data_IF_889646796063
#
_entry.id   IF_889646796063
#
_cell.length_a   1.000
_cell.length_b   1.000
_cell.length_c   1.000
_cell.angle_alpha   90.00
_cell.angle_beta   90.00
_cell.angle_gamma   90.00
#
_symmetry.space_group_name_H-M   'P 1'
#
loop_
_entity.id
_entity.type
_entity.pdbx_description
1 polymer ?
#
# COMPACT_ATOMS: atom_id res chain seq x y z
N UNK A 1 2.65 -23.57 -16.64
CA UNK A 1 2.05 -22.06 -16.80
C UNK A 1 2.64 -21.85 -15.45
N UNK A 2 2.13 -22.40 -14.59
CA UNK A 2 2.60 -21.40 -12.85
C UNK A 2 4.11 -21.72 -12.55
N UNK A 3 4.68 -23.16 -12.55
CA UNK A 3 6.28 -23.26 -12.46
C UNK A 3 6.98 -22.16 -13.53
N UNK A 4 6.77 -22.57 -14.82
CA UNK A 4 7.30 -21.73 -15.86
C UNK A 4 7.79 -19.86 -15.35
N UNK A 5 6.51 -19.61 -14.92
CA UNK A 5 6.11 -18.19 -15.39
C UNK A 5 6.32 -17.28 -13.45
N UNK A 6 6.95 -18.41 -12.28
CA UNK A 6 7.08 -18.54 -11.03
C UNK A 6 6.43 -17.69 -10.46
N UNK A 7 4.79 -18.49 -10.56
CA UNK A 7 3.85 -17.66 -10.00
C UNK A 7 3.38 -18.36 -8.61
N UNK A 8 3.42 -17.93 -8.09
CA UNK A 8 3.10 -18.59 -6.55
C UNK A 8 1.79 -19.37 -6.49
N UNK A 9 2.14 -20.88 -6.03
CA UNK A 9 1.29 -21.71 -6.16
C UNK A 9 -0.02 -21.57 -5.07
N UNK A 10 -0.09 -20.54 -4.36
CA UNK A 10 -0.94 -20.25 -3.30
C UNK A 10 -1.91 -18.82 -4.17
N UNK A 11 -2.02 -18.86 -5.64
CA UNK A 11 -2.50 -18.53 -6.30
C UNK A 11 -3.69 -19.55 -7.41
N UNK A 12 -3.67 -20.68 -7.20
CA UNK A 12 -3.76 -21.85 -7.88
C UNK A 12 -5.43 -22.41 -7.60
N UNK A 13 -6.18 -22.15 -6.13
CA UNK A 13 -7.55 -22.59 -6.36
C UNK A 13 -7.74 -21.18 -7.13
N UNK A 14 -7.51 -19.85 -6.92
CA UNK A 14 -8.43 -18.67 -7.38
C UNK A 14 -8.27 -18.88 -9.01
N UNK A 15 -7.30 -19.30 -9.26
CA UNK A 15 -6.73 -19.62 -10.87
C UNK A 15 -7.77 -20.62 -11.11
N UNK A 16 -8.23 -21.58 -10.78
CA UNK A 16 -9.29 -22.55 -11.00
C UNK A 16 -10.29 -22.57 -11.33
N UNK A 17 -10.77 -21.37 -9.89
CA UNK A 17 -12.27 -20.66 -10.07
C UNK A 17 -12.42 -19.68 -11.47
N UNK A 18 -11.51 -19.08 -11.68
CA UNK A 18 -11.54 -18.53 -13.18
C UNK A 18 -11.52 -19.08 -14.01
N UNK A 19 -10.63 -20.19 -14.34
CA UNK A 19 -11.00 -21.09 -15.56
C UNK A 19 -12.11 -21.75 -15.77
N UNK A 20 -12.82 -22.14 -14.32
CA UNK A 20 -14.40 -22.98 -14.29
C UNK A 20 -15.21 -21.70 -14.77
N UNK A 21 -15.53 -20.62 -14.54
CA UNK A 21 -15.80 -19.35 -14.77
C UNK A 21 -16.30 -19.29 -16.22
N UNK A 22 -14.76 -19.02 -16.98
CA UNK A 22 -14.80 -18.41 -18.07
C UNK A 22 -14.79 -19.88 -19.38
N UNK A 23 -14.71 -20.96 -18.31
CA UNK A 23 -15.08 -22.36 -19.37
C UNK A 23 -16.97 -22.70 -19.62
N UNK A 24 -17.54 -21.52 -18.90
CA UNK A 24 -18.93 -21.42 -18.65
C UNK A 24 -19.48 -21.17 -20.30
N UNK A 25 -18.74 -20.68 -21.54
CA UNK A 25 -18.82 -19.97 -22.76
C UNK A 25 -17.53 -20.77 -23.42
N UNK A 26 -17.54 -21.67 -24.10
CA UNK A 26 -16.49 -22.31 -24.92
C UNK A 26 -16.45 -21.23 -26.26
N UNK A 27 -17.05 -21.06 -26.33
CA UNK A 27 -16.98 -20.29 -27.89
C UNK A 27 -15.79 -18.50 -27.62
N UNK A 28 -17.16 -18.17 -26.43
CA UNK A 28 -16.14 -16.88 -26.26
C UNK A 28 -14.30 -17.17 -25.47
N UNK A 29 -14.38 -17.96 -24.98
CA UNK A 29 -13.18 -18.59 -24.42
C UNK A 29 -12.09 -19.32 -25.63
N UNK A 30 -12.45 -19.84 -26.55
CA UNK A 30 -12.13 -19.89 -27.77
C UNK A 30 -11.52 -19.04 -28.82
N UNK A 31 -12.54 -17.94 -28.87
CA UNK A 31 -12.17 -16.97 -29.50
C UNK A 31 -11.65 -15.57 -28.67
N UNK A 32 -11.03 -15.81 -27.42
CA UNK A 32 -10.28 -14.83 -26.54
C UNK A 32 -8.77 -14.39 -27.05
N UNK A 33 -8.56 -13.44 -27.42
CA UNK A 33 -7.58 -13.32 -27.18
C UNK A 33 -6.45 -12.06 -26.47
N UNK A 34 -5.76 -12.09 -25.63
CA UNK A 34 -5.45 -10.48 -24.94
C UNK A 34 -3.85 -10.96 -24.57
N UNK A 35 -3.18 -9.80 -25.33
CA UNK A 35 -1.75 -9.60 -25.64
C UNK A 35 -1.58 -8.41 -23.69
N UNK A 36 -0.30 -8.77 -23.75
CA UNK A 36 0.29 -7.99 -22.90
C UNK A 36 0.24 -6.78 -22.70
N UNK A 37 -0.06 -5.77 -23.70
CA UNK A 37 0.03 -4.16 -23.69
C UNK A 37 -1.77 -4.37 -23.63
N UNK A 38 -2.71 -4.59 -24.27
CA UNK A 38 -3.92 -5.06 -24.30
C UNK A 38 -4.78 -5.31 -22.60
N UNK A 39 -3.54 -6.18 -22.15
CA UNK A 39 -4.10 -6.82 -20.36
C UNK A 39 -3.83 -5.51 -19.92
N UNK A 40 -2.56 -4.76 -19.89
CA UNK A 40 -2.17 -3.73 -18.83
C UNK A 40 -2.77 -2.21 -19.64
N UNK A 41 -3.64 -2.23 -20.51
CA UNK A 41 -3.99 -1.02 -20.74
C UNK A 41 -5.62 -1.07 -19.72
N UNK A 42 -6.27 -2.29 -20.61
CA UNK A 42 -7.64 -2.59 -20.04
C UNK A 42 -7.71 -2.49 -18.60
N UNK A 43 -6.17 -3.08 -17.36
CA UNK A 43 -6.55 -3.20 -16.07
C UNK A 43 -6.45 -1.78 -15.60
N UNK A 44 -5.38 -1.17 -17.16
CA UNK A 44 -5.19 0.17 -15.86
C UNK A 44 -6.32 1.14 -16.04
N UNK A 45 -6.82 1.24 -17.38
CA UNK A 45 -8.23 2.31 -18.26
C UNK A 45 -9.31 2.18 -17.91
N UNK A 46 -9.98 0.45 -17.58
CA UNK A 46 -10.66 -0.30 -17.28
C UNK A 46 -11.07 -0.63 -16.29
N UNK A 47 -10.38 -1.42 -15.55
CA UNK A 47 -10.53 -2.15 -14.21
C UNK A 47 -10.54 -1.34 -12.76
N UNK A 48 -9.28 -0.85 -13.08
CA UNK A 48 -8.77 -0.04 -12.08
C UNK A 48 -9.45 1.52 -11.98
N UNK A 49 -9.63 2.08 -13.01
CA UNK A 49 -10.38 3.22 -13.28
C UNK A 49 -12.03 3.40 -12.88
N UNK A 50 -12.52 1.66 -13.06
CA UNK A 50 -14.02 1.72 -12.64
C UNK A 50 -13.88 1.90 -11.23
N UNK A 51 -12.85 0.80 -10.89
CA UNK A 51 -12.94 0.87 -8.87
C UNK A 51 -12.65 2.10 -8.55
N UNK A 52 -11.61 2.89 -8.71
CA UNK A 52 -11.38 4.05 -8.20
C UNK A 52 -12.43 5.39 -8.53
N UNK A 53 -13.12 5.25 -9.16
CA UNK A 53 -14.46 6.37 -9.47
C UNK A 53 -15.73 5.79 -8.52
N UNK A 54 -15.82 4.39 -8.34
CA UNK A 54 -16.49 3.68 -7.29
C UNK A 54 -16.35 4.51 -5.86
N UNK A 55 -15.24 4.54 -5.57
CA UNK A 55 -14.68 4.79 -4.21
C UNK A 55 -14.80 5.99 -4.31
N UNK A 56 -13.66 6.89 -5.33
CA UNK A 56 -14.17 8.67 -5.28
C UNK A 56 -15.62 8.96 -4.80
N UNK A 57 -16.21 8.27 -5.47
CA UNK A 57 -18.01 8.76 -5.08
C UNK A 57 -18.78 8.58 -4.03
N UNK A 58 -18.26 7.71 -3.51
CA UNK A 58 -18.28 7.85 -1.79
C UNK A 58 -17.68 8.55 -1.13
N UNK A 59 -16.44 8.88 -1.75
CA UNK A 59 -15.58 9.80 -0.54
C UNK A 59 -15.99 11.72 -0.84
N UNK A 60 -17.06 11.72 -2.20
CA UNK A 60 -17.35 12.87 -2.18
C UNK A 60 -18.71 13.27 -1.36
N UNK A 61 -19.35 11.67 -0.75
CA UNK A 61 -20.91 11.60 0.01
C UNK A 61 -21.37 11.58 1.72
N UNK A 62 -19.47 10.66 1.39
CA UNK A 62 -19.73 10.41 2.87
C UNK A 62 -18.55 10.81 3.87
N UNK A 63 -18.47 10.35 5.03
CA UNK A 63 -16.82 10.62 6.17
C UNK A 63 -15.87 9.57 5.62
N UNK A 64 -14.96 9.91 5.71
CA UNK A 64 -14.00 9.13 5.33
C UNK A 64 -12.76 9.20 6.03
N UNK A 65 -11.81 8.29 6.11
CA UNK A 65 -10.44 8.12 6.99
C UNK A 65 -9.77 7.85 6.04
N UNK A 66 -8.59 8.50 5.82
CA UNK A 66 -6.79 8.03 4.90
C UNK A 66 -6.18 7.17 6.20
N UNK A 67 -5.42 6.34 5.24
CA UNK A 67 -4.14 5.89 6.00
C UNK A 67 -3.13 5.81 4.89
N UNK A 68 -2.19 6.43 5.32
CA UNK A 68 -1.07 6.74 3.83
C UNK A 68 0.10 6.37 4.42
N UNK A 69 1.21 5.35 3.84
CA UNK A 69 2.07 4.95 3.98
C UNK A 69 3.11 5.08 3.18
N UNK A 70 4.63 5.39 3.25
CA UNK A 70 5.49 5.50 2.14
C UNK A 70 6.57 4.78 2.10
N UNK A 71 6.25 3.82 1.50
CA UNK A 71 7.17 2.69 0.69
C UNK A 71 8.03 2.94 0.12
N UNK A 72 9.49 2.24 0.13
CA UNK A 72 10.57 2.64 -0.54
C UNK A 72 10.57 1.59 -1.91
N UNK A 73 10.72 1.85 -3.32
CA UNK A 73 10.50 0.61 -4.35
C UNK A 73 11.85 0.07 -4.24
N UNK A 74 11.92 -1.02 -3.91
CA UNK A 74 13.29 -2.39 -4.31
C UNK A 74 13.85 -2.48 -5.59
N UNK A 75 13.20 -1.58 -6.64
CA UNK A 75 12.99 -2.34 -8.01
C UNK A 75 13.78 -1.14 -8.48
N UNK A 76 13.92 0.01 -8.68
CA UNK A 76 14.52 1.11 -8.96
C UNK A 76 16.03 2.12 -8.15
N UNK A 77 16.95 1.76 -9.35
CA UNK A 77 18.19 2.31 -9.05
C UNK A 77 18.69 3.79 -8.71
N UNK A 78 17.22 4.18 -8.85
CA UNK A 78 16.66 5.67 -8.50
C UNK A 78 15.87 6.01 -7.62
N UNK A 79 15.92 4.97 -6.23
CA UNK A 79 15.07 5.80 -5.14
C UNK A 79 14.26 6.35 -4.90
N UNK A 80 12.78 5.61 -5.77
CA UNK A 80 11.68 6.00 -5.93
C UNK A 80 10.84 5.80 -4.84
N UNK A 81 10.32 6.59 -4.15
CA UNK A 81 9.21 5.92 -3.32
C UNK A 81 8.14 6.06 -3.81
N UNK A 82 7.14 5.69 -2.92
CA UNK A 82 5.57 5.17 -3.65
C UNK A 82 4.55 5.40 -2.10
N UNK A 83 4.04 6.79 -2.21
CA UNK A 83 2.59 6.97 -1.51
C UNK A 83 1.81 5.76 -1.20
N UNK A 84 1.35 5.19 -0.88
CA UNK A 84 0.37 4.13 -0.95
C UNK A 84 -0.77 4.81 -0.09
N UNK A 85 -2.00 5.27 -0.35
CA UNK A 85 -3.13 5.63 -0.16
C UNK A 85 -4.20 4.71 0.00
N UNK A 86 -4.75 4.58 1.45
CA UNK A 86 -6.13 3.61 1.35
C UNK A 86 -7.14 4.71 1.93
N UNK A 87 -8.15 4.31 2.01
CA UNK A 87 -9.12 4.88 2.43
C UNK A 87 -10.30 3.90 3.07
N UNK A 88 -10.65 4.52 4.04
CA UNK A 88 -11.69 4.07 5.24
C UNK A 88 -12.87 4.47 4.96
N UNK A 89 -14.01 3.90 4.60
CA UNK A 89 -15.12 4.62 4.16
C UNK A 89 -16.47 3.66 4.93
N UNK A 90 -17.90 4.14 5.05
CA UNK A 90 -19.01 2.78 5.53
C UNK A 90 -19.26 2.58 4.24
N UNK A 91 -19.29 1.28 3.92
CA UNK A 91 -19.92 1.24 2.29
C UNK A 91 -21.64 0.29 2.94
N UNK A 92 -22.36 1.29 2.22
CA UNK A 92 -23.71 1.16 2.26
C UNK A 92 -24.09 -0.45 1.22
N UNK A 93 -23.60 -0.74 0.84
CA UNK A 93 -23.76 -2.10 0.05
C UNK A 93 -23.21 -3.58 0.45
N UNK A 94 -22.45 -3.17 1.29
CA UNK A 94 -21.61 -4.16 2.60
C UNK A 94 -22.12 -3.95 3.81
N UNK A 95 -22.51 -3.06 4.06
CA UNK A 95 -23.26 -2.58 5.67
C UNK A 95 -22.11 -2.74 6.65
N UNK A 96 -20.80 -2.59 5.79
CA UNK A 96 -19.56 -1.94 7.00
C UNK A 96 -18.58 -1.29 6.73
N UNK A 97 -17.47 -0.96 7.76
CA UNK A 97 -16.61 -0.01 7.32
C UNK A 97 -15.84 -1.25 6.54
N UNK A 98 -15.24 -0.18 5.54
CA UNK A 98 -14.14 -1.18 4.41
C UNK A 98 -12.94 -0.14 4.53
N UNK A 99 -11.88 -0.87 4.09
CA UNK A 99 -10.73 -0.30 3.37
C UNK A 99 -9.96 -0.53 2.36
N UNK A 100 -10.14 0.20 1.19
CA UNK A 100 -9.88 -0.20 0.32
C UNK A 100 -8.51 1.24 -0.43
N UNK A 101 -8.09 0.44 -1.24
CA UNK A 101 -6.92 1.01 -1.73
C UNK A 101 -7.00 1.95 -3.22
N UNK A 102 -6.83 3.17 -2.99
CA UNK A 102 -7.23 4.83 -3.62
C UNK A 102 -6.18 4.53 -4.54
N UNK A 103 -5.13 4.93 -4.14
CA UNK A 103 -4.34 5.07 -5.35
C UNK A 103 -2.49 4.92 -4.64
N UNK A 104 -1.77 4.37 -5.64
CA UNK A 104 -0.06 4.45 -5.37
C UNK A 104 0.31 5.63 -6.43
N UNK A 105 0.90 7.22 -5.37
CA UNK A 105 1.74 7.66 -5.98
C UNK A 105 3.34 7.77 -6.32
N UNK A 106 3.80 7.83 -7.17
CA UNK A 106 5.22 8.04 -7.36
C UNK A 106 5.59 9.41 -6.77
N UNK A 107 6.01 9.05 -6.07
CA UNK A 107 6.79 10.65 -5.21
C UNK A 107 9.39 10.30 -5.15
N UNK A 108 9.25 11.27 -5.79
CA UNK A 108 11.19 11.39 -5.83
C UNK A 108 11.97 11.48 -4.64
N UNK A 109 10.99 12.29 -3.53
CA UNK A 109 11.29 12.74 -2.07
C UNK A 109 10.49 12.57 -1.54
N UNK A 110 10.21 12.14 -0.31
CA UNK A 110 9.03 12.00 1.09
C UNK A 110 8.96 12.87 1.48
N UNK A 111 9.47 14.34 1.10
CA UNK A 111 8.99 15.46 2.48
C UNK A 111 7.59 15.62 2.97
N UNK A 112 7.20 16.63 3.67
CA UNK A 112 6.02 16.83 4.52
C UNK A 112 5.18 17.49 3.06
N UNK A 113 5.82 18.70 2.45
CA UNK A 113 5.16 19.18 1.34
C UNK A 113 5.17 18.57 0.21
N UNK A 114 5.81 18.03 -0.40
CA UNK A 114 5.67 16.45 -1.44
C UNK A 114 4.25 15.77 -1.17
N UNK A 115 4.38 15.01 0.60
CA UNK A 115 3.49 14.00 0.25
C UNK A 115 2.01 15.02 0.88
N UNK A 116 1.88 16.25 1.05
CA UNK A 116 1.16 16.87 1.25
C UNK A 116 0.29 17.44 -0.06
N UNK A 117 1.04 17.79 -0.97
CA UNK A 117 1.08 18.34 -2.26
C UNK A 117 -0.20 17.46 -2.86
N UNK A 118 0.69 15.91 -3.16
CA UNK A 118 -0.20 14.55 -3.83
C UNK A 118 -1.06 14.07 -3.24
N UNK A 119 -1.62 14.29 -1.80
CA UNK A 119 -2.78 14.55 -1.24
C UNK A 119 -3.87 15.60 -1.45
N UNK A 120 -3.07 17.04 -1.60
CA UNK A 120 -4.15 18.04 -2.02
C UNK A 120 -4.43 17.69 -3.51
N UNK A 121 -3.48 17.18 -4.64
CA UNK A 121 -3.90 17.13 -5.87
C UNK A 121 -5.17 16.11 -5.90
N UNK A 122 -4.92 14.86 -5.64
CA UNK A 122 -5.67 13.65 -5.20
C UNK A 122 -7.36 14.31 -4.66
N UNK A 123 -7.30 15.04 -3.90
CA UNK A 123 -8.36 15.51 -3.41
C UNK A 123 -9.08 16.74 -3.89
N UNK A 124 -8.32 17.31 -4.15
CA UNK A 124 -8.43 18.69 -5.71
C UNK A 124 -8.87 18.05 -7.04
N UNK A 125 -8.11 17.57 -7.46
CA UNK A 125 -8.84 16.47 -9.10
C UNK A 125 -9.84 16.13 -8.96
N UNK A 126 -9.82 15.24 -7.98
CA UNK A 126 -11.28 14.57 -7.72
C UNK A 126 -12.49 15.44 -7.19
N UNK A 127 -12.23 16.09 -7.02
CA UNK A 127 -13.50 17.66 -5.83
C UNK A 127 -14.35 16.74 -5.02
N UNK A 128 -13.02 16.05 -4.29
CA UNK A 128 -13.50 14.94 -3.13
C UNK A 128 -13.32 16.63 -1.91
N UNK A 129 -14.44 16.70 -1.01
CA UNK A 129 -14.59 17.69 0.10
C UNK A 129 -14.08 17.47 1.25
N UNK A 130 -13.19 17.74 1.84
CA UNK A 130 -12.16 18.50 2.72
C UNK A 130 -13.37 18.25 3.96
N UNK A 131 -14.24 18.46 4.18
CA UNK A 131 -15.41 18.40 5.01
C UNK A 131 -15.65 16.47 5.53
N UNK A 132 -15.62 16.17 4.47
CA UNK A 132 -15.48 14.34 4.59
C UNK A 132 -14.24 13.98 4.89
N UNK A 133 -13.44 14.25 5.16
CA UNK A 133 -12.36 13.84 5.60
C UNK A 133 -12.08 13.93 7.34
N UNK A 134 -12.03 12.81 7.87
CA UNK A 134 -12.44 12.67 9.61
C UNK A 134 -11.16 12.54 9.97
N UNK A 135 -10.47 11.90 9.48
CA UNK A 135 -8.79 11.17 10.07
C UNK A 135 -7.87 10.87 9.05
N UNK A 136 -6.74 10.95 9.05
CA UNK A 136 -5.21 11.14 8.41
C UNK A 136 -4.47 9.68 9.55
N UNK A 137 -4.29 8.78 9.07
CA UNK A 137 -3.43 8.02 10.24
C UNK A 137 -1.87 7.94 8.80
N UNK A 138 -0.91 7.63 9.69
CA UNK A 138 -0.13 8.12 9.49
C UNK A 138 1.39 7.68 10.42
N UNK A 139 2.51 7.15 9.39
CA UNK A 139 3.75 7.05 10.37
C UNK A 139 4.31 8.32 11.30
N UNK A 140 4.51 7.51 12.59
CA UNK A 140 5.11 8.47 13.46
C UNK A 140 6.92 9.30 13.23
N UNK A 141 7.05 9.52 12.17
CA UNK A 141 8.03 10.19 11.48
C UNK A 141 7.64 11.98 11.60
N UNK A 142 8.55 12.95 12.12
CA UNK A 142 8.54 14.03 12.45
C UNK A 142 8.21 14.69 10.86
N UNK A 143 8.42 14.23 9.72
CA UNK A 143 8.11 14.81 8.61
C UNK A 143 6.71 14.56 8.29
N UNK A 144 6.35 13.94 9.34
CA UNK A 144 4.49 13.65 8.81
C UNK A 144 3.76 14.43 10.52
N UNK A 145 4.18 13.95 11.24
CA UNK A 145 3.63 14.48 13.03
C UNK A 145 4.08 15.58 13.01
N UNK A 146 4.90 16.36 12.09
CA UNK A 146 5.46 17.77 12.68
C UNK A 146 4.70 19.15 13.22
N UNK A 147 4.63 19.62 14.31
CA UNK A 147 3.78 20.20 14.57
C UNK A 147 3.72 22.13 13.81
N UNK A 148 5.13 22.34 13.82
CA UNK A 148 4.94 23.26 12.63
C UNK A 148 5.05 23.25 11.20
N UNK A 149 5.22 22.03 10.83
CA UNK A 149 5.64 21.85 9.14
C UNK A 149 5.53 20.43 8.97
N UNK A 150 5.03 19.79 9.81
CA UNK A 150 4.31 17.97 9.29
C UNK A 150 3.54 18.17 8.05
N UNK A 151 3.23 17.29 7.41
CA UNK A 151 1.94 16.66 7.09
C UNK A 151 1.01 17.43 7.65
N UNK A 152 0.59 16.48 8.86
CA UNK A 152 -0.69 16.99 9.60
C UNK A 152 -0.94 18.66 10.19
N UNK A 153 -0.24 19.22 10.34
CA UNK A 153 -0.27 20.73 10.60
C UNK A 153 -0.68 21.23 9.10
N UNK A 154 -0.37 21.03 8.07
CA UNK A 154 -0.88 21.21 6.71
C UNK A 154 -2.05 21.39 6.19
N UNK A 155 -2.25 19.69 6.33
CA UNK A 155 -3.71 18.94 6.67
C UNK A 155 -5.11 20.06 7.08
N UNK A 156 -4.29 20.51 8.73
CA UNK A 156 -5.04 20.96 9.89
C UNK A 156 -5.79 22.50 9.31
N UNK A 157 -4.71 22.99 8.45
CA UNK A 157 -5.28 23.98 7.70
C UNK A 157 -6.66 24.30 6.66
N UNK A 158 -6.48 23.03 6.03
CA UNK A 158 -7.73 22.85 4.89
C UNK A 158 -8.99 21.85 6.02
N UNK A 159 -8.59 21.11 7.04
CA UNK A 159 -9.35 20.14 7.56
C UNK A 159 -9.48 20.53 9.10
N UNK A 160 -9.60 21.41 9.61
CA UNK A 160 -9.10 22.16 11.29
C UNK A 160 -10.32 20.78 11.96
N UNK A 161 -10.90 20.27 11.35
CA UNK A 161 -12.07 19.24 12.09
C UNK A 161 -11.46 18.30 12.48
N UNK A 162 -10.25 17.67 11.56
CA UNK A 162 -9.94 16.01 11.67
C UNK A 162 -9.42 15.76 12.96
N UNK A 163 -9.68 14.44 13.21
CA UNK A 163 -9.23 14.27 14.58
C UNK A 163 -7.92 13.43 14.58
N UNK A 164 -6.69 13.84 15.33
CA UNK A 164 -5.73 13.28 15.74
C UNK A 164 -5.97 11.23 16.47
N UNK A 165 -6.31 10.84 15.53
CA UNK A 165 -6.04 9.19 14.98
C UNK A 165 -4.73 9.27 15.73
N UNK A 166 -4.20 8.72 16.88
CA UNK A 166 -2.76 8.58 16.98
C UNK A 166 -1.92 7.12 16.00
N UNK A 167 -0.78 7.12 15.90
CA UNK A 167 -0.49 6.36 14.36
C UNK A 167 -0.45 4.85 15.00
N UNK A 168 -0.10 4.68 13.86
CA UNK A 168 -0.08 3.01 13.46
C UNK A 168 0.68 2.08 14.57
N UNK A 169 -0.53 1.70 15.33
CA UNK A 169 -0.33 0.29 16.36
C UNK A 169 1.44 -0.42 16.10
N UNK A 170 1.75 -0.60 14.83
CA UNK A 170 2.91 -1.27 14.70
C UNK A 170 4.32 -0.64 14.74
N UNK A 171 4.06 1.10 14.34
CA UNK A 171 5.34 2.24 15.28
C UNK A 171 4.88 2.08 16.52
N UNK A 172 3.93 1.83 16.89
CA UNK A 172 4.12 2.32 18.63
C UNK A 172 4.99 1.10 19.12
N UNK A 173 4.22 -0.13 18.94
CA UNK A 173 4.98 -1.45 19.22
C UNK A 173 6.82 -1.53 19.10
N UNK A 174 6.69 -1.56 17.24
CA UNK A 174 8.61 -0.90 17.34
C UNK A 174 8.86 -0.38 18.32
N UNK A 175 8.39 1.48 18.19
CA UNK A 175 8.73 2.09 19.22
C UNK A 175 8.99 1.58 20.84
N UNK A 176 8.06 1.13 21.35
CA UNK A 176 8.23 0.68 22.48
C UNK A 176 9.15 -0.36 22.85
N UNK A 177 9.30 -1.48 21.75
CA UNK A 177 10.46 -2.60 21.91
C UNK A 177 11.95 -2.23 21.71
N UNK A 178 11.86 -0.98 20.68
CA UNK A 178 13.07 -0.66 20.87
C UNK A 178 13.40 0.28 21.72
N UNK A 179 12.84 0.82 22.52
CA UNK A 179 12.54 1.40 24.27
C UNK A 179 13.57 0.21 25.15
N UNK A 180 12.43 -0.58 25.05
CA UNK A 180 12.72 -1.75 26.01
C UNK A 180 13.83 -2.76 25.78
N UNK A 181 14.59 -2.34 23.93
CA UNK A 181 16.06 -3.20 24.01
C UNK A 181 16.71 -1.73 24.41
N UNK A 182 16.52 -1.02 24.47
CA UNK A 182 18.15 0.17 24.51
C UNK A 182 18.70 -0.07 26.06
N UNK A 183 18.69 -0.70 27.10
CA UNK A 183 19.33 -0.96 27.78
C UNK A 183 20.34 -2.09 27.51
N UNK A 184 19.97 -2.98 26.62
CA UNK A 184 20.51 -4.47 26.54
C UNK A 184 21.67 -3.77 24.88
N UNK A 185 22.01 -2.02 24.70
CA UNK A 185 23.20 -1.64 24.33
C UNK A 185 23.37 -2.71 22.80
N UNK A 186 22.23 -3.29 22.38
CA UNK A 186 22.02 -3.81 21.01
C UNK A 186 23.08 -5.04 20.91
N UNK A 187 23.21 -5.92 22.10
CA UNK A 187 23.63 -7.06 22.18
C UNK A 187 22.82 -8.54 21.36
N UNK A 188 21.63 -8.16 21.85
CA UNK A 188 20.60 -8.88 21.27
C UNK A 188 20.70 -8.81 19.62
N UNK A 189 20.25 -7.46 19.21
CA UNK A 189 20.26 -7.02 17.61
C UNK A 189 21.30 -7.27 17.27
N UNK A 190 22.53 -7.42 17.56
CA UNK A 190 23.74 -7.40 16.94
C UNK A 190 23.89 -9.36 16.82
N UNK A 191 23.76 -9.70 17.84
CA UNK A 191 23.13 -11.45 17.48
C UNK A 191 22.55 -11.98 17.14
N UNK A 192 21.57 -11.64 16.82
CA UNK A 192 20.32 -11.68 15.40
C UNK A 192 21.24 -11.33 14.59
N UNK A 193 21.98 -10.02 14.33
CA UNK A 193 21.91 -9.57 12.64
C UNK A 193 23.54 -10.30 12.20
N UNK A 194 24.30 -10.97 13.63
CA UNK A 194 25.36 -12.23 13.04
C UNK A 194 25.26 -13.39 12.87
N UNK A 195 24.52 -13.61 13.30
CA UNK A 195 23.68 -15.14 12.68
C UNK A 195 23.20 -15.07 11.35
N UNK A 196 22.00 -13.99 11.42
CA UNK A 196 21.34 -13.99 9.70
C UNK A 196 22.82 -13.81 8.87
N UNK A 197 23.78 -13.07 9.56
CA UNK A 197 24.80 -12.75 8.32
C UNK A 197 25.75 -13.77 7.76
N UNK A 198 25.76 -14.42 8.92
CA UNK A 198 26.40 -15.89 8.89
C UNK A 198 26.06 -16.74 8.06
N UNK A 199 24.02 -17.32 8.29
CA UNK A 199 23.17 -18.15 7.53
C UNK A 199 23.44 -17.26 6.46
N UNK A 200 23.59 -16.04 5.80
CA UNK A 200 23.93 -15.88 4.50
C UNK A 200 24.83 -15.64 3.69
N UNK A 201 25.71 -15.84 4.45
CA UNK A 201 27.11 -15.78 3.93
C UNK A 201 27.51 -17.15 3.66
N UNK A 202 26.76 -18.70 4.54
CA UNK A 202 27.29 -19.48 4.66
C UNK A 202 27.53 -20.35 3.33
N UNK A 203 28.23 -21.45 3.46
CA UNK A 203 28.14 -22.30 2.12
C UNK A 203 27.29 -22.87 1.36
N UNK A 204 26.39 -23.22 2.75
CA UNK A 204 25.19 -24.08 2.43
C UNK A 204 23.76 -22.80 1.78
N UNK A 205 23.91 -21.52 1.76
CA UNK A 205 23.15 -20.97 0.88
C UNK A 205 23.47 -20.41 -0.37
N UNK A 206 24.62 -20.74 -0.57
CA UNK A 206 25.47 -20.66 -2.23
C UNK A 206 25.49 -22.37 -2.95
N UNK A 207 24.82 -23.09 -2.36
CA UNK A 207 24.55 -24.79 -3.23
C UNK A 207 23.21 -24.39 -3.51
N UNK A 208 23.42 -23.89 -4.73
CA UNK A 208 21.66 -24.09 -5.94
C UNK A 208 21.27 -25.34 -5.46
N UNK A 209 21.49 -26.68 -4.90
CA UNK A 209 21.16 -28.08 -5.10
C UNK A 209 19.79 -27.44 -4.03
N UNK A 210 19.49 -27.27 -3.28
CA UNK A 210 18.25 -27.53 -2.43
C UNK A 210 17.11 -26.31 -3.28
N UNK A 211 16.96 -26.22 -4.40
CA UNK A 211 15.92 -24.82 -4.94
C UNK A 211 15.46 -25.77 -6.11
N UNK A 212 15.36 -27.08 -6.23
CA UNK A 212 14.89 -28.16 -7.35
C UNK A 212 13.81 -28.93 -6.70
N UNK A 213 13.02 -28.52 -5.90
CA UNK A 213 11.78 -29.70 -5.97
C UNK A 213 10.16 -28.61 -5.47
#
# INVERSE_FOLDING_TARGET
>A
MMAENNISFYVAPKLFELIRECSKDPNALASVSLDRCTAAYKLKYGVSDFFAKGIIECMKTCPISLNIDEGTSDVSSNNKKVLAVLVSYFSTVKEQVVVEHLASLELIKAGAETIFNAMKELMDINSIPWKNLQSCLFDSCNVVRGNKSGVEARLREHAPHILDINVDSCHHIHNAVKQFCFPFEGWVERLFHGLKTDFKWSSVSKDNSFRSV
#
